data_IF_944878979914
#
_entry.id   IF_944878979914
#
_cell.length_a   1.000
_cell.length_b   1.000
_cell.length_c   1.000
_cell.angle_alpha   90.00
_cell.angle_beta   90.00
_cell.angle_gamma   90.00
#
_symmetry.space_group_name_H-M   'P 1'
#
loop_
_entity.id
_entity.type
_entity.pdbx_description
1 polymer ?
#
# COMPACT_ATOMS: atom_id res chain seq x y z
N UNK A 1 -4.13 9.34 -11.80
CA UNK A 1 -5.20 10.24 -10.57
C UNK A 1 -5.60 11.64 -10.66
N UNK A 2 -6.95 12.51 -11.66
CA UNK A 2 -7.13 13.90 -11.37
C UNK A 2 -6.23 14.50 -10.12
N UNK A 3 -6.88 14.28 -8.67
CA UNK A 3 -6.61 14.24 -7.56
C UNK A 3 -4.86 14.59 -7.15
N UNK A 4 -4.56 13.47 -7.65
CA UNK A 4 -2.84 13.53 -7.33
C UNK A 4 -2.23 14.78 -8.85
N UNK A 5 -2.29 14.81 -9.84
CA UNK A 5 -2.47 15.64 -10.30
C UNK A 5 -2.02 17.29 -9.58
N UNK A 6 -3.14 17.65 -8.63
CA UNK A 6 -3.80 18.73 -8.29
C UNK A 6 -2.74 18.82 -7.26
N UNK A 7 -2.27 17.97 -6.79
CA UNK A 7 -1.13 17.97 -5.44
C UNK A 7 -0.11 18.03 -6.18
N UNK A 8 0.57 17.07 -6.66
CA UNK A 8 1.74 18.08 -7.49
C UNK A 8 1.99 18.97 -8.16
N UNK A 9 0.53 19.48 -8.68
CA UNK A 9 1.05 20.92 -9.06
C UNK A 9 0.97 21.74 -7.58
N UNK A 10 0.59 21.36 -7.04
CA UNK A 10 1.30 22.30 -5.23
C UNK A 10 2.08 22.53 -5.38
N UNK A 11 2.69 21.00 -5.68
CA UNK A 11 4.10 20.66 -4.98
C UNK A 11 5.54 21.68 -6.20
N UNK A 12 4.91 21.43 -7.13
CA UNK A 12 5.49 22.22 -8.47
C UNK A 12 5.32 23.61 -8.29
N UNK A 13 4.55 24.11 -7.59
CA UNK A 13 3.92 25.76 -7.61
C UNK A 13 2.96 26.36 -8.75
N UNK A 14 2.60 25.15 -9.37
CA UNK A 14 1.60 25.19 -10.65
C UNK A 14 0.47 25.62 -9.85
N UNK A 15 -0.18 26.68 -10.63
CA UNK A 15 -1.37 27.27 -10.07
C UNK A 15 -2.31 27.37 -11.09
N UNK A 16 -3.53 27.67 -10.67
CA UNK A 16 -4.59 27.33 -11.81
C UNK A 16 -4.05 28.42 -13.24
N UNK A 17 -3.69 29.77 -12.81
CA UNK A 17 -3.37 30.28 -14.07
C UNK A 17 -1.70 30.28 -14.75
N UNK A 18 -0.94 29.30 -14.18
CA UNK A 18 0.12 28.96 -15.08
C UNK A 18 -0.17 27.20 -14.57
N UNK A 19 -1.13 26.94 -15.52
CA UNK A 19 -1.26 25.49 -15.69
C UNK A 19 -0.66 24.56 -16.98
N UNK A 20 -0.69 25.36 -18.05
CA UNK A 20 0.17 25.20 -18.76
C UNK A 20 1.97 24.64 -18.44
N UNK A 21 2.24 24.91 -17.79
CA UNK A 21 3.58 24.33 -17.01
C UNK A 21 3.29 23.05 -16.95
N UNK A 22 2.21 22.23 -16.19
CA UNK A 22 2.14 21.09 -15.90
C UNK A 22 2.59 20.06 -17.02
N UNK A 23 3.48 19.43 -16.87
CA UNK A 23 3.59 18.38 -18.05
C UNK A 23 2.53 17.10 -18.61
N UNK A 24 2.56 17.36 -20.01
CA UNK A 24 1.74 16.63 -21.17
C UNK A 24 1.74 15.13 -20.34
N UNK A 25 0.80 13.80 -20.92
CA UNK A 25 1.07 12.78 -21.35
C UNK A 25 0.37 11.88 -21.92
N UNK A 26 1.35 11.25 -22.87
CA UNK A 26 0.43 10.80 -24.26
C UNK A 26 -0.29 9.16 -23.35
N UNK A 27 -0.19 8.73 -22.14
CA UNK A 27 -0.40 7.28 -21.35
C UNK A 27 -1.88 7.45 -21.80
N UNK A 28 -2.59 8.48 -21.84
CA UNK A 28 -4.50 8.22 -22.19
C UNK A 28 -4.55 8.19 -23.78
N UNK A 29 -3.60 8.51 -24.83
CA UNK A 29 -3.59 8.79 -26.07
C UNK A 29 -3.67 10.26 -26.26
N UNK A 30 -3.02 10.51 -27.62
CA UNK A 30 -3.22 11.84 -27.88
C UNK A 30 -4.28 12.99 -27.69
N UNK A 31 -5.23 12.62 -27.66
CA UNK A 31 -6.38 13.83 -27.56
C UNK A 31 -6.64 13.76 -25.69
N UNK A 32 -5.78 13.09 -24.95
CA UNK A 32 -6.00 13.42 -23.66
C UNK A 32 -4.46 13.64 -22.66
N UNK A 33 -3.72 14.17 -23.68
CA UNK A 33 -1.92 14.56 -23.53
C UNK A 33 -2.63 15.75 -22.57
N UNK A 34 -3.19 16.85 -22.34
CA UNK A 34 -3.36 17.88 -21.68
C UNK A 34 -4.56 17.50 -20.53
N UNK A 35 -5.04 16.22 -20.18
CA UNK A 35 -6.24 16.27 -19.27
C UNK A 35 -6.03 16.84 -17.77
N UNK A 36 -4.89 16.59 -17.40
CA UNK A 36 -4.32 17.14 -15.92
C UNK A 36 -4.07 18.51 -16.16
N UNK A 37 -3.06 19.35 -17.09
CA UNK A 37 -3.49 20.53 -17.65
C UNK A 37 -4.83 21.11 -17.36
N UNK A 38 -5.74 20.60 -18.05
CA UNK A 38 -6.88 21.06 -18.38
C UNK A 38 -7.85 21.14 -16.88
N UNK A 39 -7.36 20.31 -16.13
CA UNK A 39 -8.22 19.58 -14.46
C UNK A 39 -7.49 21.19 -13.51
N UNK A 40 -6.43 21.18 -13.87
CA UNK A 40 -5.57 22.46 -13.18
C UNK A 40 -5.97 24.06 -13.52
N UNK A 41 -6.33 23.92 -15.18
CA UNK A 41 -6.79 25.52 -15.06
C UNK A 41 -7.85 25.32 -14.60
N UNK A 42 -8.94 24.29 -15.10
CA UNK A 42 -10.64 24.03 -14.52
C UNK A 42 -10.33 25.03 -12.80
N UNK A 43 -9.99 24.32 -11.83
CA UNK A 43 -9.95 24.10 -10.17
C UNK A 43 -8.82 25.30 -9.30
N UNK A 44 -7.37 24.91 -10.20
CA UNK A 44 -6.33 24.69 -9.40
C UNK A 44 -5.78 23.96 -9.22
N UNK A 45 -4.45 24.14 -8.19
CA UNK A 45 -3.74 23.32 -7.15
C UNK A 45 -4.49 22.80 -6.10
N UNK A 46 -4.77 22.23 -4.78
CA UNK A 46 -4.76 21.43 -3.94
C UNK A 46 -5.06 22.39 -2.78
N UNK A 47 -4.17 23.20 -2.63
CA UNK A 47 -3.38 24.45 -2.01
C UNK A 47 -4.95 25.65 -2.10
N UNK A 48 -5.15 26.23 -3.80
CA UNK A 48 -5.77 26.45 -4.41
C UNK A 48 -7.61 26.72 -3.85
N UNK A 49 -7.52 25.21 -4.20
CA UNK A 49 -8.80 24.35 -4.27
C UNK A 49 -9.35 25.05 -2.53
N UNK A 50 -8.09 24.05 -1.61
CA UNK A 50 -8.69 24.40 -0.16
C UNK A 50 -8.66 26.00 0.39
N UNK A 51 -7.85 26.42 -0.21
CA UNK A 51 -8.05 27.78 0.54
C UNK A 51 -9.58 28.81 -0.35
N UNK A 52 -10.11 28.44 -1.27
CA UNK A 52 -10.73 29.22 -1.68
C UNK A 52 -12.21 28.52 -0.92
N UNK A 53 -12.32 27.33 -0.88
CA UNK A 53 -13.41 26.63 -0.75
C UNK A 53 -13.70 26.02 1.11
N UNK A 54 -12.65 25.86 1.52
CA UNK A 54 -12.53 25.03 2.84
C UNK A 54 -11.74 26.29 3.95
N UNK A 55 -11.25 26.89 3.69
CA UNK A 55 -10.06 27.51 4.80
C UNK A 55 -10.61 28.62 5.81
N UNK A 56 -12.15 29.31 5.20
CA UNK A 56 -12.97 30.21 5.57
C UNK A 56 -13.46 29.22 6.76
N UNK A 57 -13.88 27.90 6.75
CA UNK A 57 -14.22 27.40 7.49
C UNK A 57 -13.72 26.62 8.75
N UNK A 58 -12.55 25.78 8.05
CA UNK A 58 -11.85 25.04 8.73
C UNK A 58 -10.33 25.32 8.31
N UNK A 59 -9.31 26.22 9.24
CA UNK A 59 -7.93 26.46 8.65
C UNK A 59 -7.12 25.30 8.50
N UNK A 60 -6.26 25.21 7.35
CA UNK A 60 -5.64 24.69 7.20
C UNK A 60 -4.81 24.07 7.91
N UNK A 61 -4.89 22.46 8.36
CA UNK A 61 -4.41 21.84 9.18
C UNK A 61 -2.90 21.05 8.44
N UNK A 62 -2.20 20.60 9.38
CA UNK A 62 -1.19 19.67 8.85
C UNK A 62 -1.12 18.47 8.11
N UNK A 63 -2.37 17.81 8.30
CA UNK A 63 -3.31 16.76 7.66
C UNK A 63 -3.40 17.02 5.95
N UNK A 64 -3.89 18.40 5.90
CA UNK A 64 -3.99 19.24 4.50
C UNK A 64 -2.86 19.92 3.89
N UNK A 65 -1.44 19.41 4.12
CA UNK A 65 -0.27 19.79 3.89
C UNK A 65 -0.01 18.68 2.62
N UNK A 66 0.87 18.99 2.51
CA UNK A 66 1.78 18.27 1.70
C UNK A 66 3.46 17.35 2.12
N UNK A 67 3.17 15.68 2.22
CA UNK A 67 4.69 15.35 3.13
C UNK A 67 5.62 15.60 2.32
N UNK A 68 6.28 16.03 2.67
CA UNK A 68 7.68 16.45 2.01
C UNK A 68 9.23 15.29 2.30
N UNK A 69 8.32 14.47 3.23
CA UNK A 69 8.94 13.02 3.70
C UNK A 69 9.42 12.89 5.05
N UNK A 70 10.03 14.18 5.28
CA UNK A 70 10.17 14.33 7.07
C UNK A 70 9.63 14.09 8.12
N UNK A 71 7.86 13.63 7.47
CA UNK A 71 7.23 13.57 8.65
C UNK A 71 6.69 11.73 8.71
N UNK A 72 6.04 11.41 9.23
CA UNK A 72 5.12 10.36 9.11
C UNK A 72 4.15 10.09 8.68
N UNK A 73 3.90 9.08 7.41
CA UNK A 73 3.07 9.34 6.64
C UNK A 73 2.16 7.53 6.43
N UNK A 74 2.81 6.68 7.33
CA UNK A 74 1.90 5.47 7.65
C UNK A 74 0.82 5.82 8.39
N UNK A 75 -0.63 5.36 8.02
CA UNK A 75 -1.71 6.08 8.39
C UNK A 75 -2.45 4.79 8.81
N UNK A 76 -2.72 4.62 10.28
CA UNK A 76 -3.88 3.39 11.03
C UNK A 76 -5.36 3.88 10.53
N UNK A 77 -5.74 3.03 9.60
CA UNK A 77 -7.08 3.02 9.20
C UNK A 77 -8.09 2.11 10.02
N UNK A 78 -8.87 2.61 10.79
CA UNK A 78 -9.74 2.48 11.70
C UNK A 78 -10.73 1.12 10.78
N UNK A 79 -10.81 -0.27 11.46
CA UNK A 79 -11.16 -1.08 11.00
C UNK A 79 -13.09 -0.87 11.32
N UNK A 80 -13.70 0.33 11.20
CA UNK A 80 -15.08 0.78 11.48
C UNK A 80 -15.95 0.03 12.59
N UNK A 81 -17.05 0.04 12.01
CA UNK A 81 -18.07 -0.64 13.23
C UNK A 81 -17.96 -2.26 12.58
N UNK A 82 -17.20 -3.14 14.02
CA UNK A 82 -17.40 -4.15 13.73
C UNK A 82 -18.70 -4.87 14.38
N UNK A 83 -19.55 -4.44 15.07
CA UNK A 83 -20.47 -5.02 16.22
C UNK A 83 -22.11 -3.98 15.89
N UNK A 84 -23.18 -5.57 15.77
CA UNK A 84 -23.82 -4.83 15.02
C UNK A 84 -25.24 -3.75 16.93
N UNK A 85 -25.83 -3.46 16.54
CA UNK A 85 -27.17 -2.80 17.20
C UNK A 85 -27.38 -3.48 18.18
N UNK A 86 -26.73 -4.67 18.55
CA UNK A 86 -27.10 -5.22 19.62
C UNK A 86 -25.93 -6.40 20.28
N UNK A 87 -24.85 -5.63 19.62
CA UNK A 87 -23.68 -6.49 20.72
C UNK A 87 -22.99 -7.57 19.95
N UNK A 88 -23.68 -7.64 18.74
CA UNK A 88 -23.14 -9.62 18.35
C UNK A 88 -21.60 -8.71 17.03
N UNK A 89 -20.82 -9.53 17.13
CA UNK A 89 -19.82 -9.35 15.53
C UNK A 89 -20.29 -9.78 14.24
N UNK A 90 -20.34 -8.26 13.24
CA UNK A 90 -20.57 -8.58 12.17
C UNK A 90 -19.82 -9.56 11.20
N UNK A 91 -20.77 -10.57 10.72
CA UNK A 91 -20.28 -11.71 10.00
C UNK A 91 -20.14 -11.23 8.48
N UNK A 92 -19.21 -11.91 7.34
CA UNK A 92 -19.82 -11.12 5.93
C UNK A 92 -19.53 -12.86 5.84
N UNK A 93 -19.99 -12.63 4.19
CA UNK A 93 -20.82 -14.05 3.92
C UNK A 93 -19.20 -15.38 4.16
N UNK A 94 -18.20 -15.10 3.84
CA UNK A 94 -16.88 -15.72 3.82
C UNK A 94 -16.42 -16.01 2.60
N UNK A 95 -15.31 -16.29 1.86
CA UNK A 95 -14.82 -16.77 0.80
C UNK A 95 -16.01 -16.91 0.04
N UNK A 96 -15.81 -16.53 -1.02
CA UNK A 96 -16.65 -16.40 -2.42
C UNK A 96 -16.39 -17.60 -3.35
N UNK A 97 -16.91 -18.48 -3.26
CA UNK A 97 -17.31 -19.49 -4.22
C UNK A 97 -16.16 -19.29 -5.55
N UNK A 98 -15.13 -19.93 -5.74
CA UNK A 98 -14.46 -20.05 -6.86
C UNK A 98 -12.96 -18.81 -6.60
N UNK A 99 -13.41 -18.07 -5.90
CA UNK A 99 -12.91 -16.96 -5.42
C UNK A 99 -11.16 -17.18 -5.07
N UNK A 100 -10.24 -16.13 -5.24
CA UNK A 100 -8.51 -16.45 -4.54
C UNK A 100 -8.58 -17.19 -2.97
N UNK A 101 -9.48 -16.60 -2.20
CA UNK A 101 -9.19 -17.08 -1.06
C UNK A 101 -9.34 -18.37 -0.71
N UNK A 102 -10.94 -19.18 -1.21
CA UNK A 102 -11.06 -20.39 -1.63
C UNK A 102 -9.80 -20.89 -2.54
N UNK A 103 -9.37 -20.50 -3.37
CA UNK A 103 -8.44 -21.84 -4.25
C UNK A 103 -6.97 -21.85 -3.03
N UNK A 104 -7.05 -20.57 -2.41
CA UNK A 104 -5.92 -20.66 -1.14
C UNK A 104 -5.44 -21.68 -0.37
N UNK A 105 -7.05 -21.41 0.21
CA UNK A 105 -7.33 -22.61 1.03
C UNK A 105 -7.38 -24.05 1.02
N UNK A 106 -7.84 -24.23 -0.62
CA UNK A 106 -7.84 -25.20 -0.98
C UNK A 106 -6.47 -26.33 -1.34
N UNK A 107 -5.51 -25.17 -1.73
CA UNK A 107 -4.09 -25.98 -2.11
C UNK A 107 -3.16 -26.16 -0.77
N UNK A 108 -3.77 -25.33 0.04
CA UNK A 108 -3.36 -24.99 1.55
C UNK A 108 -1.78 -23.97 1.84
N UNK A 109 -1.49 -23.23 0.76
CA UNK A 109 -0.47 -22.87 0.52
C UNK A 109 -0.98 -21.41 -0.86
N UNK A 110 -0.65 -20.92 -0.09
CA UNK A 110 -0.21 -18.87 -0.59
C UNK A 110 1.17 -19.16 -1.40
N UNK A 111 1.03 -18.59 -2.73
CA UNK A 111 1.97 -18.15 -3.43
C UNK A 111 2.63 -16.40 -3.60
N UNK A 112 3.11 -16.20 -2.63
CA UNK A 112 3.74 -14.91 -2.80
C UNK A 112 5.14 -14.77 -3.58
N UNK A 113 5.08 -14.20 -4.94
CA UNK A 113 6.42 -13.35 -5.56
C UNK A 113 6.86 -12.27 -4.63
N UNK A 114 8.35 -12.44 -4.59
CA UNK A 114 9.22 -11.24 -4.16
C UNK A 114 9.72 -10.31 -5.01
N UNK A 115 10.52 -9.28 -4.86
CA UNK A 115 11.24 -8.92 -6.26
C UNK A 115 12.89 -9.41 -5.61
N UNK A 116 13.24 -9.83 -6.17
CA UNK A 116 15.03 -10.06 -6.54
C UNK A 116 16.01 -9.01 -5.94
N UNK A 117 15.64 -8.37 -6.40
CA UNK A 117 16.22 -6.74 -6.27
C UNK A 117 15.10 -5.88 -5.83
N UNK A 118 15.54 -5.29 -4.31
CA UNK A 118 13.94 -4.49 -4.10
C UNK A 118 14.81 -3.37 -3.27
N UNK A 119 14.66 -2.11 -2.83
CA UNK A 119 14.82 -1.12 -1.91
C UNK A 119 15.59 -2.49 -0.02
N UNK A 120 15.14 -2.94 -0.19
CA UNK A 120 15.18 -3.89 1.28
C UNK A 120 16.40 -4.45 0.75
N UNK A 121 16.96 -4.43 -0.48
CA UNK A 121 18.36 -5.25 -0.68
C UNK A 121 18.43 -6.30 -1.30
N UNK A 122 18.99 -7.19 -1.77
CA UNK A 122 19.00 -8.41 -3.08
C UNK A 122 18.28 -9.06 -2.10
N UNK A 123 17.72 -9.93 -2.61
CA UNK A 123 17.04 -11.57 -2.37
C UNK A 123 17.99 -12.42 -1.86
N UNK A 124 18.43 -13.12 -0.78
CA UNK A 124 19.15 -14.26 -0.63
C UNK A 124 17.67 -15.15 0.03
N UNK A 125 17.80 -16.24 -0.58
CA UNK A 125 16.81 -17.63 -0.27
C UNK A 125 17.25 -17.72 1.55
N UNK A 126 18.11 -16.92 2.21
CA UNK A 126 18.16 -17.34 3.79
C UNK A 126 17.77 -16.19 4.41
N UNK A 127 17.00 -15.05 3.30
CA UNK A 127 16.54 -13.90 3.93
C UNK A 127 14.94 -13.93 4.68
N UNK A 128 14.84 -14.62 5.54
CA UNK A 128 13.93 -14.97 5.88
C UNK A 128 12.96 -13.74 6.84
N UNK A 129 13.81 -12.81 6.64
CA UNK A 129 13.14 -10.93 7.85
C UNK A 129 12.72 -10.20 6.86
N UNK A 130 13.39 -10.30 5.69
CA UNK A 130 12.72 -9.33 4.66
C UNK A 130 11.73 -8.88 4.82
N UNK A 131 11.26 -7.45 5.10
CA UNK A 131 9.54 -7.14 5.49
C UNK A 131 8.90 -7.53 4.01
N UNK A 132 9.36 -7.06 2.79
CA UNK A 132 8.53 -8.28 2.00
C UNK A 132 7.86 -9.58 1.83
N UNK A 133 8.84 -10.37 2.39
CA UNK A 133 8.56 -11.90 2.65
C UNK A 133 7.88 -11.93 4.22
N UNK A 134 8.36 -10.76 5.04
CA UNK A 134 7.49 -11.07 6.15
C UNK A 134 5.86 -10.20 6.00
N UNK A 135 5.57 -9.35 5.10
CA UNK A 135 4.11 -9.35 4.51
C UNK A 135 3.38 -10.59 4.05
N UNK A 136 4.50 -11.06 3.18
CA UNK A 136 4.14 -12.67 2.31
C UNK A 136 3.38 -13.56 3.77
N UNK A 137 4.27 -13.98 4.50
CA UNK A 137 4.16 -14.81 5.96
C UNK A 137 3.12 -14.19 6.57
N UNK A 138 2.55 -12.67 7.03
CA UNK A 138 1.66 -12.54 7.28
C UNK A 138 0.38 -12.82 6.87
N UNK A 139 0.34 -12.40 5.15
CA UNK A 139 -0.83 -12.96 4.57
C UNK A 139 -0.97 -14.44 5.05
N UNK A 140 -0.24 -15.04 4.65
CA UNK A 140 -0.31 -16.68 5.17
C UNK A 140 -1.02 -16.69 6.15
N UNK A 141 -0.08 -16.16 7.43
CA UNK A 141 -0.40 -16.40 8.83
C UNK A 141 -2.49 -15.92 9.14
N UNK A 142 -2.62 -14.93 8.47
CA UNK A 142 -3.76 -14.42 8.44
C UNK A 142 -5.23 -15.67 7.50
N UNK A 143 -4.60 -16.22 6.48
CA UNK A 143 -5.21 -17.12 5.86
C UNK A 143 -5.11 -18.60 6.63
N UNK A 144 -4.14 -18.88 7.05
CA UNK A 144 -4.17 -20.36 7.26
C UNK A 144 -3.88 -20.51 9.07
N UNK A 145 -4.60 -19.40 10.01
CA UNK A 145 -4.86 -19.55 11.61
C UNK A 145 -3.44 -19.46 12.06
N UNK A 146 -3.01 -18.84 11.76
CA UNK A 146 -1.21 -18.32 12.63
C UNK A 146 0.13 -19.70 11.77
N UNK A 147 -0.56 -20.25 10.58
CA UNK A 147 0.40 -21.21 9.96
C UNK A 147 0.67 -20.60 8.74
N UNK A 148 1.65 -19.30 9.30
CA UNK A 148 2.86 -18.24 8.67
C UNK A 148 3.81 -19.12 7.62
N UNK A 149 4.42 -20.05 7.50
CA UNK A 149 4.73 -21.44 6.92
C UNK A 149 4.45 -21.86 5.39
N UNK A 150 3.00 -22.00 5.70
CA UNK A 150 2.13 -21.97 4.60
C UNK A 150 1.97 -21.02 3.69
N UNK A 151 3.48 -20.70 3.22
CA UNK A 151 3.18 -19.63 1.87
C UNK A 151 4.74 -20.29 1.18
N UNK A 152 4.84 -20.10 0.05
CA UNK A 152 5.45 -20.37 -0.97
C UNK A 152 6.03 -19.06 -1.67
N UNK A 153 7.67 -18.93 -1.28
CA UNK A 153 8.58 -17.52 -1.96
C UNK A 153 8.80 -17.58 -3.07
N UNK A 154 8.49 -16.70 -3.95
CA UNK A 154 8.69 -17.04 -5.59
C UNK A 154 9.63 -15.81 -5.83
N UNK A 155 10.97 -15.50 -5.86
CA UNK A 155 11.77 -14.69 -6.60
C UNK A 155 11.44 -14.32 -7.89
N UNK A 156 11.37 -13.45 -8.07
CA UNK A 156 11.15 -12.38 -9.26
C UNK A 156 12.50 -11.45 -9.80
N UNK A 157 13.04 -12.07 -10.97
CA UNK A 157 13.97 -11.06 -11.45
C UNK A 157 13.71 -9.49 -11.39
N UNK A 158 12.68 -9.41 -12.45
CA UNK A 158 12.17 -7.96 -13.08
C UNK A 158 11.50 -7.61 -12.09
N UNK A 159 10.96 -6.73 -12.16
CA UNK A 159 9.41 -5.90 -11.16
C UNK A 159 8.14 -6.13 -12.38
N UNK A 160 8.18 -6.58 -13.59
CA UNK A 160 7.47 -6.75 -14.99
C UNK A 160 7.61 -8.37 -14.78
N UNK A 161 8.03 -9.02 -14.06
CA UNK A 161 7.62 -10.52 -14.31
C UNK A 161 6.89 -11.12 -12.97
N UNK A 162 6.93 -9.98 -11.73
CA UNK A 162 5.87 -10.43 -10.76
C UNK A 162 4.54 -10.03 -11.37
N UNK A 163 4.35 -9.22 -12.16
CA UNK A 163 2.94 -8.46 -12.69
C UNK A 163 2.23 -9.40 -13.72
N UNK A 164 3.82 -10.08 -14.50
CA UNK A 164 2.73 -11.22 -15.37
C UNK A 164 2.43 -12.74 -14.95
N UNK A 165 3.03 -13.26 -13.82
CA UNK A 165 3.17 -13.68 -12.83
C UNK A 165 2.02 -13.74 -12.12
N UNK A 166 1.12 -12.83 -11.71
CA UNK A 166 -0.05 -12.54 -10.95
C UNK A 166 -1.44 -12.91 -12.53
N UNK A 167 -0.71 -12.28 -13.45
CA UNK A 167 -1.52 -12.41 -14.51
C UNK A 167 -2.11 -13.87 -15.13
N UNK A 168 -0.64 -14.33 -14.90
CA UNK A 168 -0.87 -15.91 -15.63
C UNK A 168 -0.98 -16.84 -14.55
N UNK A 169 -1.32 -16.24 -12.96
CA UNK A 169 -1.91 -17.25 -11.87
C UNK A 169 -0.72 -17.77 -11.23
N UNK A 170 0.52 -17.88 -11.85
CA UNK A 170 1.74 -18.13 -11.03
C UNK A 170 1.97 -17.77 -9.79
N UNK A 171 1.81 -16.60 -9.27
CA UNK A 171 1.48 -15.81 -7.85
C UNK A 171 0.44 -15.44 -7.27
N UNK A 172 -0.41 -15.79 -5.98
CA UNK A 172 -1.47 -15.06 -5.38
C UNK A 172 -1.30 -13.46 -5.61
N UNK A 173 -0.11 -13.26 -4.77
CA UNK A 173 0.62 -11.79 -4.14
C UNK A 173 1.55 -11.53 -4.77
N UNK A 174 1.91 -10.27 -5.27
CA UNK A 174 3.22 -9.75 -5.87
C UNK A 174 3.86 -8.61 -4.68
N UNK A 175 5.03 -8.82 -3.68
CA UNK A 175 5.33 -8.25 -2.55
C UNK A 175 6.27 -7.39 -3.04
N UNK A 176 6.53 -6.11 -2.54
CA UNK A 176 8.04 -5.30 -2.44
C UNK A 176 8.34 -4.24 -3.87
N UNK A 177 6.99 -4.45 -4.65
CA UNK A 177 7.40 -3.06 -5.90
C UNK A 177 6.92 -2.20 -5.77
N UNK A 178 7.49 -1.29 -6.09
CA UNK A 178 6.76 0.73 -6.32
C UNK A 178 5.36 0.73 -6.90
N UNK A 179 4.62 0.98 -6.18
CA UNK A 179 2.90 2.15 -6.53
C UNK A 179 3.40 2.85 -7.48
N UNK A 180 3.12 2.72 -8.77
CA UNK A 180 3.16 3.71 -9.70
C UNK A 180 2.18 3.61 -10.47
N UNK A 181 1.85 4.69 -11.06
CA UNK A 181 0.31 4.87 -11.76
C UNK A 181 0.50 4.24 -13.26
N UNK A 182 1.78 4.54 -13.68
CA UNK A 182 2.63 3.60 -15.15
C UNK A 182 2.10 2.23 -14.97
N UNK A 183 1.97 1.44 -14.13
CA UNK A 183 1.95 -0.08 -14.14
C UNK A 183 0.35 -0.39 -14.10
N UNK A 184 -0.17 0.07 -13.92
CA UNK A 184 -1.95 -0.64 -14.23
C UNK A 184 -2.33 -0.45 -15.74
N UNK A 185 -1.72 0.03 -16.56
CA UNK A 185 -1.61 0.60 -17.86
C UNK A 185 -0.71 0.22 -19.13
N UNK A 186 0.44 -0.04 -18.97
CA UNK A 186 0.97 -0.92 -20.07
C UNK A 186 0.43 -2.23 -21.25
N UNK A 187 1.06 -2.30 -22.18
CA UNK A 187 0.45 -2.97 -23.08
C UNK A 187 -0.10 -4.18 -22.38
N UNK A 188 0.50 -5.37 -21.59
CA UNK A 188 -0.51 -6.58 -21.36
C UNK A 188 -0.78 -6.38 -20.43
N UNK A 189 -1.25 -5.40 -20.15
CA UNK A 189 -2.00 -4.95 -18.49
C UNK A 189 -3.11 -4.54 -18.90
N UNK A 190 -4.06 -4.12 -19.90
CA UNK A 190 -5.03 -3.33 -20.63
C UNK A 190 -6.66 -4.38 -20.07
N UNK A 191 -6.14 -6.04 -19.83
CA UNK A 191 -7.61 -6.49 -19.50
C UNK A 191 -7.05 -7.11 -18.11
N UNK A 192 -6.26 -6.67 -17.72
CA UNK A 192 -5.93 -6.86 -15.89
C UNK A 192 -5.86 -5.68 -15.15
N UNK A 193 -6.57 -5.40 -13.98
CA UNK A 193 -6.40 -4.27 -12.96
C UNK A 193 -5.31 -4.85 -11.81
N UNK A 194 -4.80 -3.65 -11.83
CA UNK A 194 -3.91 -4.26 -10.36
C UNK A 194 -4.51 -3.28 -8.87
N UNK A 195 -4.52 -4.12 -8.07
CA UNK A 195 -4.67 -3.32 -6.49
C UNK A 195 -4.01 -3.52 -5.22
N UNK A 196 -3.07 -2.53 -5.09
CA UNK A 196 -2.78 -2.48 -4.12
C UNK A 196 -2.76 -2.54 -2.70
N UNK A 197 -2.46 -3.01 -1.54
CA UNK A 197 -2.25 -2.72 -0.19
C UNK A 197 -1.69 -1.11 0.18
N UNK A 198 -2.16 -0.36 1.43
CA UNK A 198 -1.53 0.61 2.21
C UNK A 198 0.28 0.34 1.68
N UNK A 199 0.80 0.86 1.01
CA UNK A 199 2.59 1.44 1.10
C UNK A 199 2.78 1.11 2.65
N UNK A 200 3.81 -0.14 2.92
CA UNK A 200 4.49 -0.38 3.75
C UNK A 200 5.72 -0.06 4.12
N UNK A 201 6.21 0.67 3.47
CA UNK A 201 7.66 0.83 3.15
C UNK A 201 8.20 2.10 2.05
N UNK A 202 8.38 3.15 2.77
CA UNK A 202 8.28 4.63 1.49
C UNK A 202 10.11 4.64 1.56
N UNK A 203 11.07 4.76 0.58
CA UNK A 203 12.34 5.30 0.27
C UNK A 203 12.59 6.56 0.84
N UNK A 204 13.85 6.31 2.27
CA UNK A 204 14.08 7.77 2.57
C UNK A 204 14.49 8.81 1.32
N UNK A 205 14.21 10.19 1.97
CA UNK A 205 14.44 11.03 0.77
C UNK A 205 15.64 11.24 0.65
N UNK A 206 16.82 10.71 1.54
CA UNK A 206 17.72 11.31 1.60
C UNK A 206 18.95 10.18 0.90
N UNK A 207 18.19 9.01 0.14
CA UNK A 207 18.30 7.81 -0.77
C UNK A 207 18.14 8.40 -2.20
N UNK A 208 19.23 8.54 -2.62
CA UNK A 208 19.38 8.76 -4.56
C UNK A 208 18.22 8.16 -4.97
N UNK A 209 18.23 8.18 -5.99
CA UNK A 209 16.75 7.82 -7.28
C UNK A 209 15.54 8.07 -7.04
N UNK A 210 14.57 7.32 -7.88
CA UNK A 210 12.95 6.99 -8.01
C UNK A 210 12.37 7.22 -6.53
N UNK A 211 11.57 8.13 -6.14
CA UNK A 211 10.53 7.58 -4.94
C UNK A 211 9.98 6.43 -5.25
N UNK A 212 10.00 5.48 -4.73
CA UNK A 212 9.82 4.05 -4.13
C UNK A 212 8.96 4.20 -3.18
N UNK A 213 7.78 3.35 -3.49
CA UNK A 213 6.89 2.65 -2.15
C UNK A 213 6.83 1.31 -2.44
N UNK A 214 6.81 0.55 -1.14
CA UNK A 214 6.73 -1.19 -1.09
C UNK A 214 5.16 -0.98 -0.87
N UNK A 215 4.35 -1.89 -1.70
CA UNK A 215 3.33 -2.25 -1.34
C UNK A 215 3.13 -3.76 -1.68
N UNK A 216 1.92 -4.71 -0.74
CA UNK A 216 1.58 -5.86 -1.68
C UNK A 216 0.61 -5.45 -2.57
N UNK A 217 0.68 -6.19 -3.86
CA UNK A 217 0.07 -6.03 -5.16
C UNK A 217 -1.02 -7.56 -5.40
N UNK A 218 -2.28 -7.13 -5.83
CA UNK A 218 -3.28 -8.46 -6.39
C UNK A 218 -3.71 -7.88 -7.38
N UNK A 219 -4.10 -9.04 -8.03
CA UNK A 219 -5.50 -9.12 -9.28
C UNK A 219 -6.32 -8.07 -8.79
N UNK A 220 -7.14 -7.27 -9.11
CA UNK A 220 -8.32 -5.86 -8.92
C UNK A 220 -9.50 -7.42 -9.27
N UNK A 221 -9.51 -7.98 -9.90
CA UNK A 221 -10.49 -8.97 -10.37
C UNK A 221 -11.32 -9.57 -9.41
N UNK A 222 -10.20 -10.12 -7.98
CA UNK A 222 -10.93 -10.51 -6.66
C UNK A 222 -11.08 -9.36 -5.90
N UNK A 223 -12.53 -8.53 -5.75
CA UNK A 223 -12.39 -7.64 -4.54
C UNK A 223 -12.09 -7.92 -2.88
N UNK A 224 -12.50 -9.09 -2.96
CA UNK A 224 -12.72 -10.13 -1.28
C UNK A 224 -11.09 -10.10 -1.04
N UNK A 225 -10.66 -11.20 -1.95
CA UNK A 225 -8.99 -10.92 -1.65
C UNK A 225 -7.93 -9.99 -1.65
N UNK A 226 -8.24 -9.25 -2.58
CA UNK A 226 -7.87 -7.48 -2.69
C UNK A 226 -8.01 -6.36 -1.30
N UNK A 227 -9.36 -7.13 -0.71
CA UNK A 227 -9.96 -6.20 0.40
C UNK A 227 -9.15 -6.59 1.95
N UNK A 228 -8.62 -8.29 1.74
CA UNK A 228 -8.19 -8.42 2.65
C UNK A 228 -6.83 -8.64 2.97
N UNK A 229 -5.62 -8.43 1.61
CA UNK A 229 -4.34 -8.10 1.87
C UNK A 229 -4.28 -7.22 2.08
N UNK A 230 -5.08 -6.27 1.38
CA UNK A 230 -4.91 -4.82 2.01
C UNK A 230 -5.54 -4.57 3.55
N UNK A 231 -6.45 -5.41 4.38
CA UNK A 231 -6.68 -5.39 5.62
C UNK A 231 -5.56 -5.75 6.94
N UNK A 232 -5.10 -6.72 5.85
CA UNK A 232 -3.96 -7.54 6.62
C UNK A 232 -2.91 -6.36 6.50
N UNK A 233 -2.08 -5.79 5.65
CA UNK A 233 -1.18 -4.65 5.78
C UNK A 233 -1.32 -3.33 7.17
N UNK A 234 -2.97 -2.92 6.71
CA UNK A 234 -3.32 -1.90 7.53
C UNK A 234 -3.48 -2.43 9.12
N UNK A 235 -3.89 -3.95 9.45
CA UNK A 235 -3.86 -4.30 10.79
C UNK A 235 -2.62 -3.90 11.62
N UNK A 236 -1.06 -3.86 10.80
CA UNK A 236 0.44 -3.95 11.54
C UNK A 236 0.54 -2.65 11.95
N UNK A 237 -0.29 -1.61 11.04
CA UNK A 237 -0.22 -0.11 11.43
C UNK A 237 -1.54 0.14 12.72
N UNK A 238 -2.49 -0.28 12.88
CA UNK A 238 -3.32 -0.25 13.88
C UNK A 238 -3.04 -1.09 15.48
N UNK A 239 -2.13 -2.10 14.97
CA UNK A 239 -1.36 -2.83 15.94
C UNK A 239 -0.22 -2.06 17.00
N UNK A 240 0.57 -1.67 16.12
CA UNK A 240 1.71 -0.12 16.00
C UNK A 240 1.01 0.92 17.01
N UNK A 241 -0.21 1.48 16.81
CA UNK A 241 -0.41 2.60 16.73
C UNK A 241 -1.77 2.68 18.30
N UNK A 242 -2.15 1.35 19.03
CA UNK A 242 -2.44 0.77 19.77
C UNK A 242 -1.52 0.06 20.69
N UNK A 243 0.07 -0.22 20.22
CA UNK A 243 1.02 -0.63 21.31
C UNK A 243 0.36 -2.08 21.24
N UNK A 244 -0.24 -2.84 20.63
CA UNK A 244 0.04 -4.29 20.14
C UNK A 244 1.25 -4.98 19.65
N UNK A 245 1.47 -5.26 20.46
CA UNK A 245 3.03 -6.21 20.31
C UNK A 245 2.50 -7.87 19.33
N UNK A 246 4.00 -8.56 19.25
CA UNK A 246 4.06 -10.14 19.18
C UNK A 246 3.04 -10.66 20.71
N UNK A 247 3.66 -10.05 21.88
CA UNK A 247 3.48 -10.61 23.07
C UNK A 247 1.85 -10.65 23.49
N UNK A 248 1.16 -9.44 23.39
CA UNK A 248 -0.19 -9.11 23.73
C UNK A 248 -1.02 -9.25 21.97
N UNK A 249 -0.90 -9.42 20.97
CA UNK A 249 -1.38 -9.89 20.24
C UNK A 249 -2.94 -9.89 20.20
N UNK A 250 -3.43 -11.21 21.34
CA UNK A 250 -4.78 -11.05 21.81
C UNK A 250 -5.48 -10.24 21.97
N UNK A 251 -4.80 -8.64 22.11
CA UNK A 251 -5.75 -7.72 22.32
C UNK A 251 -5.96 -7.08 20.69
N UNK A 252 -5.46 -8.00 19.75
CA UNK A 252 -6.32 -7.32 18.37
C UNK A 252 -7.84 -7.53 18.15
N UNK A 253 -8.63 -6.66 17.68
CA UNK A 253 -9.93 -6.73 17.75
C UNK A 253 -10.31 -7.51 16.69
N UNK A 254 -11.53 -8.59 17.00
CA UNK A 254 -12.27 -9.52 16.30
C UNK A 254 -12.64 -9.19 15.08
N UNK A 255 -12.57 -9.67 13.80
CA UNK A 255 -13.04 -9.39 12.92
C UNK A 255 -13.73 -10.54 11.70
N UNK A 256 -15.34 -10.13 11.71
CA UNK A 256 -15.68 -11.34 11.47
C UNK A 256 -16.35 -10.85 9.25
N UNK A 257 -15.70 -10.10 8.72
CA UNK A 257 -16.22 -9.46 8.05
C UNK A 257 -15.74 -10.30 6.78
N UNK A 258 -14.56 -11.14 6.92
CA UNK A 258 -14.09 -12.26 5.67
C UNK A 258 -15.00 -13.56 6.14
N UNK A 259 -15.59 -13.28 7.12
CA UNK A 259 -16.48 -14.76 7.50
C UNK A 259 -16.07 -15.32 9.00
N UNK A 260 -16.59 -16.44 9.46
CA UNK A 260 -16.32 -16.93 11.08
C UNK A 260 -14.93 -16.96 11.06
N UNK A 261 -14.47 -17.65 10.59
CA UNK A 261 -12.99 -18.65 9.89
C UNK A 261 -12.17 -17.87 10.39
N UNK A 262 -12.30 -16.14 9.61
CA UNK A 262 -11.50 -15.57 10.10
C UNK A 262 -11.49 -14.26 11.14
N UNK A 263 -12.29 -14.32 11.95
CA UNK A 263 -12.45 -13.63 13.07
C UNK A 263 -11.21 -13.33 13.99
N UNK A 264 -10.53 -14.31 13.97
CA UNK A 264 -8.88 -13.86 14.71
C UNK A 264 -7.36 -13.79 13.35
N UNK A 265 -8.06 -13.52 12.49
CA UNK A 265 -7.13 -13.33 10.85
C UNK A 265 -5.88 -12.41 11.39
N UNK A 266 -6.12 -11.25 11.83
CA UNK A 266 -5.29 -10.04 12.32
C UNK A 266 -4.07 -10.65 13.92
N UNK A 267 -4.82 -10.99 14.65
CA UNK A 267 -4.21 -11.64 15.55
C UNK A 267 -3.10 -12.51 15.55
N UNK A 268 -3.76 -13.67 14.54
CA UNK A 268 -2.86 -14.29 13.97
C UNK A 268 -1.62 -13.90 12.77
N UNK A 269 -1.72 -13.06 12.59
CA UNK A 269 -0.98 -12.20 11.45
C UNK A 269 0.26 -11.55 12.86
N UNK A 270 -0.26 -11.06 13.38
CA UNK A 270 0.60 -10.14 14.62
C UNK A 270 1.30 -11.27 15.62
N UNK A 271 0.82 -12.24 15.89
CA UNK A 271 1.44 -13.22 16.72
C UNK A 271 2.51 -13.60 15.88
N UNK A 272 2.21 -13.96 14.52
CA UNK A 272 3.17 -14.49 13.88
C UNK A 272 4.17 -13.45 13.77
N UNK A 273 4.49 -12.09 13.04
CA UNK A 273 5.68 -11.27 12.61
C UNK A 273 5.60 -10.61 13.75
N UNK A 274 4.59 -9.76 14.45
CA UNK A 274 4.70 -8.62 15.39
C UNK A 274 3.67 -7.20 14.97
N UNK A 275 3.71 -6.19 15.43
CA UNK A 275 3.32 -5.06 14.58
C UNK A 275 4.14 -4.56 13.66
N UNK A 276 3.97 -3.28 13.03
CA UNK A 276 4.78 -2.40 11.64
C UNK A 276 5.81 -2.56 12.06
N UNK A 277 6.02 -1.69 13.43
CA UNK A 277 7.94 -1.52 13.95
C UNK A 277 8.48 -2.87 14.28
N UNK A 278 7.78 -3.81 15.07
CA UNK A 278 8.54 -4.85 14.99
C UNK A 278 9.33 -5.70 13.01
N UNK A 279 8.48 -5.75 12.32
CA UNK A 279 8.31 -6.11 11.27
C UNK A 279 9.53 -4.94 10.27
N UNK A 280 10.00 -3.71 10.80
CA UNK A 280 10.78 -2.83 10.57
C UNK A 280 12.42 -3.27 11.20
N UNK A 281 12.11 -3.52 12.42
CA UNK A 281 13.32 -3.67 13.44
C UNK A 281 13.82 -5.57 12.61
N UNK A 282 12.82 -6.68 12.87
CA UNK A 282 13.13 -7.63 12.13
C UNK A 282 14.49 -7.46 10.66
N UNK A 283 13.71 -6.82 10.10
CA UNK A 283 14.42 -6.98 8.18
C UNK A 283 15.38 -5.36 8.49
N UNK A 284 15.70 -4.56 9.46
CA UNK A 284 16.65 -3.79 9.78
C UNK A 284 18.35 -4.89 10.30
N UNK A 285 17.62 -5.59 11.39
CA UNK A 285 18.90 -6.57 12.16
C UNK A 285 19.28 -7.55 11.03
N UNK A 286 18.24 -7.65 10.03
CA UNK A 286 19.00 -8.91 8.84
C UNK A 286 19.70 -7.72 7.67
N UNK A 287 19.23 -6.97 7.61
CA UNK A 287 19.88 -5.92 5.95
C UNK A 287 20.78 -4.68 6.67
N UNK A 288 21.97 -4.93 6.60
CA UNK A 288 22.75 -3.96 7.38
C UNK A 288 22.67 -2.65 6.32
N UNK A 289 22.00 -2.49 5.18
CA UNK A 289 21.61 -1.04 4.11
C UNK A 289 20.57 -0.50 4.77
N UNK A 290 19.59 -1.29 5.47
CA UNK A 290 18.80 -1.14 5.46
C UNK A 290 18.59 0.18 6.31
N UNK A 291 18.13 1.87 6.30
CA UNK A 291 18.13 2.75 6.86
C UNK A 291 17.29 2.59 8.17
N UNK A 292 17.27 3.54 9.62
CA UNK A 292 16.85 3.14 10.60
C UNK A 292 15.42 3.66 10.37
N UNK A 293 14.82 3.32 10.72
CA UNK A 293 12.85 3.81 10.70
C UNK A 293 12.90 5.83 10.66
N UNK A 294 12.36 5.98 9.90
CA UNK A 294 12.19 7.43 9.97
C UNK A 294 11.46 8.07 8.91
N UNK A 295 10.94 9.54 8.76
CA UNK A 295 10.68 10.10 7.98
C UNK A 295 8.72 9.47 7.88
N UNK A 296 8.58 9.12 6.28
CA UNK A 296 7.15 8.56 5.77
C UNK A 296 7.44 7.26 6.21
N UNK A 297 8.28 6.59 6.78
CA UNK A 297 7.99 5.06 7.70
C UNK A 297 7.57 5.26 9.10
N UNK A 298 7.32 6.34 9.30
CA UNK A 298 6.66 6.66 11.04
C UNK A 298 5.06 6.60 10.59
N UNK A 299 4.93 6.37 12.24
CA UNK A 299 3.16 6.52 11.86
C UNK A 299 2.69 8.17 12.00
N UNK A 300 1.58 8.39 11.16
CA UNK A 300 1.26 9.87 11.44
C UNK A 300 -0.11 10.17 12.09
N UNK A 301 0.36 9.60 13.83
CA UNK A 301 -0.37 10.02 14.82
C UNK A 301 -0.79 11.62 15.06
N UNK A 302 -2.02 11.53 16.18
CA UNK A 302 -1.97 12.78 16.78
C UNK A 302 -1.15 13.43 17.59
N UNK A 303 -0.76 14.54 17.30
CA UNK A 303 -1.13 15.50 16.12
C UNK A 303 -0.52 15.65 14.72
N UNK A 304 -2.00 14.78 14.01
CA UNK A 304 -1.71 14.62 12.79
C UNK A 304 -0.70 15.61 12.10
N UNK A 305 0.56 15.12 11.17
CA UNK A 305 1.14 15.50 10.44
C UNK A 305 0.87 15.14 8.90
N UNK A 306 1.87 16.13 8.10
CA UNK A 306 1.57 16.09 6.37
C UNK A 306 1.03 14.72 6.11
N UNK A 307 0.08 14.75 5.29
CA UNK A 307 -0.23 13.47 4.72
C UNK A 307 -0.35 13.33 2.77
N UNK A 308 -0.91 14.62 2.51
CA UNK A 308 -0.89 14.49 0.88
C UNK A 308 0.84 13.75 0.56
N UNK A 309 0.59 13.15 0.05
CA UNK A 309 2.23 12.91 -0.58
C UNK A 309 2.22 12.30 -2.45
N UNK A 310 2.88 13.42 -2.89
CA UNK A 310 3.25 14.01 -4.69
C UNK A 310 3.41 12.59 -5.13
N UNK A 311 4.43 11.93 -4.38
CA UNK A 311 5.17 10.75 -5.34
C UNK A 311 4.80 9.72 -5.84
N UNK A 312 3.81 9.47 -5.90
CA UNK A 312 2.10 8.49 -7.12
C UNK A 312 2.71 8.75 -8.13
N UNK A 313 2.77 10.16 -8.31
CA UNK A 313 2.83 11.11 -9.85
C UNK A 313 3.86 10.64 -11.14
N UNK A 314 4.88 10.78 -10.41
CA UNK A 314 6.33 11.07 -11.57
C UNK A 314 6.31 10.22 -12.91
N UNK A 315 6.11 9.19 -12.57
CA UNK A 315 5.78 8.24 -14.03
C UNK A 315 4.65 8.50 -14.97
N UNK A 316 4.21 9.12 -14.43
CA UNK A 316 3.02 9.07 -16.19
C UNK A 316 3.55 10.46 -17.42
N UNK A 317 4.12 11.27 -16.39
CA UNK A 317 4.54 12.42 -17.13
C UNK A 317 5.67 12.07 -17.90
N UNK A 318 6.07 11.86 -19.44
CA UNK A 318 6.99 11.78 -20.17
C UNK A 318 7.85 12.71 -19.79
N UNK A 319 9.28 11.87 -19.05
CA UNK A 319 10.89 12.50 -19.01
C UNK A 319 11.14 13.13 -20.62
N UNK A 320 10.80 14.08 -20.74
CA UNK A 320 11.41 14.89 -22.01
C UNK A 320 12.47 15.52 -20.94
N UNK A 321 13.48 14.84 -21.35
CA UNK A 321 14.80 15.49 -21.19
C UNK A 321 15.48 14.27 -20.88
#
# INVERSE_FOLDING_TARGET
>A
SVVQALLVAEERNITQSTADAFPDTSFFGDRHKGMFRNAIAAVGNYGEIYARHVEQAIPRQPINVLNTGDSGLIFAHPFGNLIDRFGNLINGPGPVDGGVIERILASEQLVCGVSAESLLGRFEAADNKRMDVLFCRAVAAALFKGAWENVIIEEKKLENDGFNALIDGQIDVWSGTGITFGINLTERRKEHGFSYSQPYFFKPAEVKGRSEMHALVTLEDDPQFTAFVYWVVAAFFYAEEEEITKENANDMPKVGLFGREFTYMFRDAILAMGNYGEIYDQSKENIETMPPRGGRNMLNNDPYEPQHNPALFPNIITPNL
#
